data_IF_936170059666
#
_entry.id   IF_936170059666
#
_cell.length_a   1.000
_cell.length_b   1.000
_cell.length_c   1.000
_cell.angle_alpha   90.00
_cell.angle_beta   90.00
_cell.angle_gamma   90.00
#
_symmetry.space_group_name_H-M   'P 1'
#
loop_
_entity.id
_entity.type
_entity.pdbx_description
1 polymer ?
#
# COMPACT_ATOMS: atom_id res chain seq x y z
N UNK A 1 3.12 -4.48 8.60
CA UNK A 1 4.24 -4.47 8.83
C UNK A 1 5.07 -3.44 8.01
N UNK A 2 6.49 -3.14 7.97
CA UNK A 2 7.15 -1.62 7.80
C UNK A 2 7.66 -3.00 5.98
N UNK A 3 8.08 -2.20 5.35
CA UNK A 3 8.61 -2.55 3.80
C UNK A 3 9.60 -1.53 3.15
N UNK A 4 10.73 -1.87 3.16
CA UNK A 4 11.90 -0.56 2.68
C UNK A 4 11.63 -0.36 1.36
N UNK A 5 11.34 0.75 0.70
CA UNK A 5 11.99 1.64 -0.36
C UNK A 5 13.05 1.82 -0.87
N UNK A 6 13.75 1.79 -1.99
CA UNK A 6 14.41 2.05 -2.84
C UNK A 6 15.09 3.94 -2.54
N UNK A 7 13.68 4.47 -1.74
CA UNK A 7 14.70 6.10 -1.55
C UNK A 7 15.21 5.82 0.30
N UNK A 8 15.29 4.21 0.80
CA UNK A 8 15.74 4.28 1.99
C UNK A 8 14.59 5.00 3.26
N UNK A 9 13.61 4.77 2.69
CA UNK A 9 12.43 4.90 3.72
C UNK A 9 11.65 3.86 4.23
N UNK A 10 11.13 3.38 5.33
CA UNK A 10 10.37 2.56 5.86
C UNK A 10 8.61 2.80 5.57
N UNK A 11 7.66 1.85 4.98
CA UNK A 11 7.04 2.35 4.72
C UNK A 11 5.86 1.20 5.39
N UNK A 12 4.66 1.61 5.99
CA UNK A 12 4.13 1.29 7.23
C UNK A 12 2.41 1.22 6.56
N UNK A 13 2.37 0.34 5.81
CA UNK A 13 1.12 0.22 5.31
C UNK A 13 -0.29 0.50 6.31
N UNK A 14 -1.09 0.97 6.18
CA UNK A 14 -2.53 1.50 6.47
C UNK A 14 -3.18 0.41 6.83
N UNK A 15 -3.44 -0.40 7.87
CA UNK A 15 -4.30 -1.55 8.16
C UNK A 15 -5.73 -0.56 9.06
N UNK A 16 -5.00 0.25 10.36
CA UNK A 16 -6.32 1.21 10.49
C UNK A 16 -6.05 2.96 10.99
N UNK A 17 -5.23 3.26 9.54
CA UNK A 17 -5.00 4.41 9.78
C UNK A 17 -5.30 4.73 8.20
N UNK A 18 -5.78 6.47 7.85
CA UNK A 18 -5.93 6.64 7.12
C UNK A 18 -4.67 6.81 5.66
N UNK A 19 -3.23 7.03 6.11
CA UNK A 19 -2.35 7.01 5.57
C UNK A 19 -0.98 6.14 5.97
N UNK A 20 -0.28 6.25 4.59
CA UNK A 20 0.64 5.02 4.70
C UNK A 20 2.18 6.00 5.74
N UNK A 21 2.55 5.21 6.91
CA UNK A 21 3.18 5.96 7.24
C UNK A 21 4.66 5.73 6.80
N UNK A 22 5.89 7.13 6.47
CA UNK A 22 6.78 7.14 5.78
C UNK A 22 7.62 7.48 7.32
N UNK A 23 9.14 6.60 7.21
CA UNK A 23 10.11 6.66 8.26
C UNK A 23 11.16 6.42 7.29
N UNK A 24 12.04 8.11 6.98
CA UNK A 24 13.21 8.14 6.63
C UNK A 24 14.36 7.30 7.64
N UNK A 25 15.12 6.23 7.33
CA UNK A 25 15.83 5.53 7.83
C UNK A 25 17.49 6.38 8.17
N UNK A 26 17.76 6.89 7.45
CA UNK A 26 18.43 8.43 7.49
C UNK A 26 18.63 8.67 8.45
N UNK A 27 17.40 9.53 9.13
CA UNK A 27 16.99 11.13 9.79
C UNK A 27 16.13 10.28 10.96
N UNK A 28 15.52 9.04 11.24
CA UNK A 28 14.13 8.85 11.70
C UNK A 28 13.18 9.88 11.88
N UNK A 29 13.49 10.89 10.71
CA UNK A 29 11.97 11.73 10.45
C UNK A 29 11.03 10.54 9.96
N UNK A 30 9.82 11.34 10.51
CA UNK A 30 8.42 10.26 10.08
C UNK A 30 7.50 11.85 9.33
N UNK A 31 6.60 10.83 8.68
CA UNK A 31 5.93 11.52 7.46
C UNK A 31 4.56 10.51 7.40
N UNK A 32 3.61 11.33 6.76
CA UNK A 32 2.33 10.57 6.42
C UNK A 32 2.02 10.86 5.24
N UNK A 33 1.88 9.90 4.01
CA UNK A 33 1.52 9.82 2.83
C UNK A 33 -0.52 9.55 2.46
N UNK A 34 -0.46 10.11 1.87
CA UNK A 34 -1.78 10.33 1.18
C UNK A 34 -3.18 10.36 2.29
N UNK A 35 -4.28 10.52 2.04
CA UNK A 35 -5.48 10.05 2.43
C UNK A 35 -6.71 9.34 2.06
N UNK A 36 -6.86 8.03 2.57
CA UNK A 36 -7.38 6.89 1.81
C UNK A 36 -8.72 6.64 2.70
N UNK A 37 -8.69 7.56 3.46
CA UNK A 37 -10.12 7.27 4.70
C UNK A 37 -9.56 6.55 5.94
N UNK A 38 -10.84 7.05 6.59
CA UNK A 38 -10.24 6.25 7.99
C UNK A 38 -11.17 5.01 7.70
N UNK A 39 -11.04 4.07 7.26
CA UNK A 39 -11.90 2.41 7.53
C UNK A 39 -10.71 1.03 8.19
N UNK A 40 -11.47 0.80 9.36
CA UNK A 40 -10.71 -0.63 10.30
C UNK A 40 -10.40 -1.15 8.72
N UNK A 41 -9.23 -1.85 8.98
CA UNK A 41 -8.68 -3.02 8.10
C UNK A 41 -9.10 -2.63 6.69
N UNK A 42 -7.84 -1.34 6.45
CA UNK A 42 -8.17 -1.22 4.83
C UNK A 42 -6.95 -1.79 4.27
N UNK A 43 -5.57 -1.83 4.18
CA UNK A 43 -4.65 -2.63 4.22
C UNK A 43 -3.91 -3.75 4.92
N UNK A 44 -3.81 -5.28 4.72
CA UNK A 44 -3.02 -5.37 5.43
C UNK A 44 -1.54 -5.81 5.81
N UNK A 45 -1.11 -4.97 4.54
CA UNK A 45 0.93 -5.08 4.35
C UNK A 45 1.17 -4.84 2.59
N UNK A 46 1.99 -4.99 2.26
CA UNK A 46 2.60 -5.60 1.09
C UNK A 46 3.87 -5.53 0.62
N UNK A 47 4.44 -6.14 -0.55
CA UNK A 47 5.49 -6.30 -1.10
C UNK A 47 6.11 -5.11 -2.22
N UNK A 48 7.26 -5.06 -2.12
CA UNK A 48 7.98 -4.20 -2.59
C UNK A 48 8.32 -5.07 -4.15
N UNK A 49 8.19 -4.91 -5.66
CA UNK A 49 8.19 -5.13 -6.73
C UNK A 49 10.08 -4.71 -6.98
N UNK A 50 10.71 -5.87 -7.66
CA UNK A 50 11.95 -5.31 -8.54
C UNK A 50 11.98 -3.94 -8.95
N UNK A 51 10.86 -3.01 -9.27
CA UNK A 51 10.97 -2.12 -10.27
C UNK A 51 10.95 -0.95 -9.19
N UNK A 52 10.72 -1.33 -7.78
CA UNK A 52 10.71 -0.07 -6.78
C UNK A 52 9.27 0.03 -6.24
N UNK A 53 8.18 -0.34 -6.99
CA UNK A 53 6.44 -0.02 -6.35
C UNK A 53 6.66 -0.75 -5.07
N UNK A 54 5.95 -0.55 -4.25
CA UNK A 54 5.09 -1.32 -2.97
C UNK A 54 3.60 -1.37 -3.45
N UNK A 55 3.16 -2.60 -3.38
CA UNK A 55 1.56 -3.22 -3.79
C UNK A 55 1.49 -3.35 -2.44
N UNK A 56 -0.02 -2.78 -1.77
CA UNK A 56 -0.63 -2.68 -0.44
C UNK A 56 -1.37 -4.00 -0.78
N UNK A 57 -1.63 -4.95 -0.08
CA UNK A 57 -2.97 -5.57 -0.54
C UNK A 57 -4.32 -5.32 0.00
N UNK A 58 -5.48 -5.25 -0.18
CA UNK A 58 -6.80 -4.80 0.31
C UNK A 58 -7.40 -5.81 1.16
N UNK A 59 -7.39 -5.30 2.41
CA UNK A 59 -8.40 -6.37 3.11
C UNK A 59 -9.60 -5.45 2.85
N UNK A 60 -10.12 -4.26 3.41
CA UNK A 60 -11.18 -3.68 3.50
C UNK A 60 -11.34 -2.79 2.12
N UNK A 61 -10.48 -2.19 1.58
CA UNK A 61 -10.65 -1.28 0.84
C UNK A 61 -11.06 -1.76 -0.55
N UNK A 62 -11.16 -0.79 -1.80
CA UNK A 62 -11.84 -1.41 -2.96
C UNK A 62 -10.83 -1.46 -3.83
N UNK A 63 -9.79 -1.06 -3.60
CA UNK A 63 -8.15 -0.98 -4.67
C UNK A 63 -7.09 -1.45 -4.15
N UNK A 64 -6.24 -1.84 -4.93
CA UNK A 64 -4.99 -1.88 -4.69
C UNK A 64 -4.17 -0.81 -4.16
N UNK A 65 -3.32 -0.18 -3.08
CA UNK A 65 -1.91 0.97 -3.20
C UNK A 65 -1.04 0.50 -3.88
N UNK A 66 -0.84 1.23 -4.98
CA UNK A 66 0.91 1.43 -5.00
C UNK A 66 1.60 2.47 -4.59
N UNK A 67 2.56 2.21 -4.14
CA UNK A 67 3.67 3.28 -3.52
C UNK A 67 4.85 3.36 -4.32
N UNK A 68 4.70 4.04 -4.88
CA UNK A 68 6.26 4.45 -5.75
C UNK A 68 7.84 4.65 -5.24
N UNK A 69 8.57 3.65 -4.64
CA UNK A 69 9.41 4.18 -3.72
C UNK A 69 10.89 4.84 -4.23
N UNK A 70 11.10 4.89 -5.72
CA UNK A 70 11.55 5.82 -6.71
C UNK A 70 11.92 6.99 -6.88
N UNK A 71 10.68 7.69 -6.38
CA UNK A 71 10.48 8.92 -6.68
C UNK A 71 10.92 9.18 -5.08
N UNK A 72 11.90 10.66 -5.08
CA UNK A 72 12.52 10.99 -3.40
C UNK A 72 11.94 12.05 -3.05
N UNK A 73 11.38 13.22 -4.25
CA UNK A 73 11.02 14.29 -3.59
C UNK A 73 10.39 15.05 -4.36
N UNK A 74 9.04 14.35 -4.63
CA UNK A 74 7.55 13.96 -5.34
C UNK A 74 6.44 14.06 -4.23
N UNK A 75 5.54 14.72 -4.78
CA UNK A 75 4.12 14.73 -3.68
C UNK A 75 3.54 13.66 -4.24
N UNK A 76 2.33 13.27 -3.13
CA UNK A 76 1.56 12.55 -2.67
C UNK A 76 1.10 11.77 -4.07
N UNK A 77 0.53 12.82 -5.31
CA UNK A 77 0.03 12.34 -6.39
C UNK A 77 0.72 11.62 -7.01
N UNK A 78 2.12 11.68 -6.86
CA UNK A 78 3.07 11.64 -7.70
C UNK A 78 3.53 10.04 -7.17
N UNK A 79 3.46 10.02 -6.27
CA UNK A 79 4.01 8.86 -5.19
C UNK A 79 2.99 7.14 -4.91
N UNK A 80 1.50 8.05 -4.83
CA UNK A 80 0.45 7.39 -5.09
C UNK A 80 -0.39 6.64 -5.71
N UNK A 81 -1.00 5.34 -5.71
CA UNK A 81 -1.86 5.02 -6.98
C UNK A 81 -2.87 4.14 -6.49
N UNK A 82 -3.91 4.39 -6.45
CA UNK A 82 -4.86 3.05 -6.59
C UNK A 82 -5.43 2.50 -7.76
N UNK A 83 -4.78 1.61 -7.67
CA UNK A 83 -5.27 0.06 -8.83
C UNK A 83 -6.32 -0.15 -9.18
N UNK A 84 -7.14 -0.30 -9.92
CA UNK A 84 -8.36 -1.42 -9.56
C UNK A 84 -8.61 -2.31 -9.76
N UNK A 85 -9.65 -3.58 -8.89
CA UNK A 85 -9.33 -4.83 -8.80
C UNK A 85 -11.02 -5.31 -9.38
N UNK A 86 -10.82 -6.19 -9.92
CA UNK A 86 -12.15 -6.85 -10.30
C UNK A 86 -12.50 -7.87 -9.84
N UNK A 87 -13.35 -8.11 -9.22
CA UNK A 87 -13.91 -9.23 -8.68
C UNK A 87 -14.36 -10.55 -9.60
N UNK A 88 -13.94 -11.62 -9.50
CA UNK A 88 -14.45 -12.77 -9.71
C UNK A 88 -16.17 -13.02 -10.47
N UNK A 89 -16.52 -13.23 -11.56
CA UNK A 89 -17.29 -12.53 -12.15
C UNK A 89 -19.31 -13.60 -11.58
N UNK A 90 -18.31 -14.66 -10.78
CA UNK A 90 -18.95 -15.02 -9.78
C UNK A 90 -18.80 -14.88 -8.67
N UNK A 91 -18.63 -13.62 -8.05
CA UNK A 91 -18.43 -13.57 -6.66
C UNK A 91 -19.79 -12.65 -6.19
N UNK A 92 -20.72 -13.06 -5.99
CA UNK A 92 -22.05 -12.25 -5.40
C UNK A 92 -22.20 -12.12 -4.32
N UNK A 93 -20.77 -12.37 -3.33
CA UNK A 93 -21.30 -11.88 -1.44
C UNK A 93 -21.26 -10.08 -1.66
N UNK A 94 -21.83 -10.01 -0.77
CA UNK A 94 -22.36 -8.72 -0.26
C UNK A 94 -21.30 -8.07 0.44
N UNK A 95 -20.83 -9.28 1.30
CA UNK A 95 -19.52 -8.83 1.96
C UNK A 95 -18.36 -8.35 0.89
N UNK A 96 -17.32 -7.51 1.24
CA UNK A 96 -16.25 -6.85 0.28
C UNK A 96 -15.00 -6.42 1.07
N UNK A 97 -15.28 -7.12 2.41
CA UNK A 97 -14.18 -7.33 3.42
C UNK A 97 -13.47 -8.18 3.70
N UNK A 98 -12.30 -8.34 4.37
CA UNK A 98 -11.56 -9.49 4.54
C UNK A 98 -11.17 -10.01 3.65
N UNK A 99 -10.34 -9.98 2.01
CA UNK A 99 -10.33 -10.42 1.27
C UNK A 99 -9.18 -11.10 0.89
N UNK A 100 -8.03 -9.85 0.88
CA UNK A 100 -6.46 -10.44 0.77
C UNK A 100 -5.53 -10.14 1.67
N UNK A 101 -4.80 -10.59 2.68
CA UNK A 101 -4.06 -10.24 3.69
C UNK A 101 -2.29 -10.49 3.00
N UNK A 102 -2.29 -10.89 2.29
CA UNK A 102 -0.68 -10.44 1.48
C UNK A 102 -0.32 -11.30 0.24
N UNK A 103 0.45 -11.35 -0.60
CA UNK A 103 0.95 -11.87 -1.78
C UNK A 103 2.49 -12.33 -1.49
N UNK A 104 3.31 -12.55 -2.85
CA UNK A 104 4.63 -12.85 -3.17
C UNK A 104 4.34 -12.62 -4.45
N UNK A 105 6.19 -11.95 -4.75
CA UNK A 105 6.52 -12.02 -6.06
C UNK A 105 6.85 -12.90 -6.93
N UNK A 106 6.50 -13.40 -8.03
CA UNK A 106 6.22 -14.11 -8.85
C UNK A 106 7.69 -14.15 -9.43
N UNK A 107 8.11 -15.06 -10.41
CA UNK A 107 9.62 -14.75 -11.24
C UNK A 107 8.55 -14.24 -12.67
N UNK A 108 9.38 -13.73 -13.21
CA UNK A 108 9.03 -13.23 -14.67
C UNK A 108 9.53 -14.28 -15.60
#
# INVERSE_FOLDING_TARGET
>A
GGILGNDNCVYGIPYSAGSVLCIDANTDEVSLLGDFGWNKYNFHGGIKSSKGAIYAFPAHADKVLKIDTTITNGDDDEKLSLLPIQRAPYDNDPVTRYKWLGGSIGKD
#
